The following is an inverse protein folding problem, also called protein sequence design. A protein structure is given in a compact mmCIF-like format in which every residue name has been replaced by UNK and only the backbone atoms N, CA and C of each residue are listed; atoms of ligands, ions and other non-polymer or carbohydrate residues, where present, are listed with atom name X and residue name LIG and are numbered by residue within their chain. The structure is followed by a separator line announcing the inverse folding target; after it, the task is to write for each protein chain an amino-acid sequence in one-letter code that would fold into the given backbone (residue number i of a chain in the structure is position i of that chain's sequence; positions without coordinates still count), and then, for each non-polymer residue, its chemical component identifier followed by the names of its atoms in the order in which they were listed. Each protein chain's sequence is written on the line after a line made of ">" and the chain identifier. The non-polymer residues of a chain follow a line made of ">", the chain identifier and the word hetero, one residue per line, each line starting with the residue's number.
data_IF_143575351834
#
_entry.id   IF_143575351834
#
_cell.length_a   1.000
_cell.length_b   1.000
_cell.length_c   1.000
_cell.angle_alpha   90.00
_cell.angle_beta   90.00
_cell.angle_gamma   90.00
#
_symmetry.space_group_name_H-M   'P 1'
#
loop_
_entity.id
_entity.type
_entity.pdbx_description
1 polymer ?
#
# COMPACT_ATOMS: atom_id res chain seq x y z
N UNK A 1 -1.32 -23.32 0.48
CA UNK A 1 -1.45 -21.97 -0.17
C UNK A 1 -2.30 -20.78 0.00
N UNK A 2 -1.51 -19.83 0.59
CA UNK A 2 -2.69 -18.63 1.13
C UNK A 2 -3.08 -18.18 -0.29
N UNK A 3 -4.05 -18.45 -0.46
CA UNK A 3 -4.60 -17.83 -2.07
C UNK A 3 -4.83 -15.91 -1.56
N UNK A 4 -3.57 -15.30 -2.15
CA UNK A 4 -3.85 -13.85 -2.08
C UNK A 4 -5.24 -13.74 -2.79
N UNK A 5 -5.88 -12.47 -2.10
CA UNK A 5 -7.14 -12.08 -3.05
C UNK A 5 -6.83 -11.70 -4.08
N UNK A 6 -7.61 -11.76 -5.36
CA UNK A 6 -6.81 -11.39 -6.24
C UNK A 6 -7.48 -9.70 -6.30
N UNK A 7 -8.90 -9.49 -5.20
CA UNK A 7 -9.56 -8.06 -5.53
C UNK A 7 -7.80 -7.08 -5.09
N UNK A 8 -7.58 -7.94 -3.48
CA UNK A 8 -7.12 -6.93 -2.39
C UNK A 8 -5.54 -6.82 -3.41
N UNK A 9 -5.12 -7.73 -4.82
CA UNK A 9 -3.57 -7.35 -4.86
C UNK A 9 -3.82 -6.47 -5.91
N UNK A 10 -4.73 -6.27 -7.07
CA UNK A 10 -5.15 -5.30 -8.03
C UNK A 10 -5.06 -4.44 -7.37
N UNK A 11 -5.78 -4.15 -6.35
CA UNK A 11 -6.62 -2.54 -5.42
C UNK A 11 -5.04 -2.42 -4.85
N UNK A 12 -4.42 -3.26 -4.03
CA UNK A 12 -2.98 -2.69 -4.00
C UNK A 12 -1.87 -2.02 -4.35
N UNK A 13 -2.05 -2.74 -5.90
CA UNK A 13 -1.01 -2.65 -6.85
C UNK A 13 -1.65 -1.07 -7.45
N UNK A 14 -3.20 -0.90 -7.29
CA UNK A 14 -3.33 0.55 -7.97
C UNK A 14 -3.15 1.58 -7.06
N UNK A 15 -3.13 1.52 -5.32
CA UNK A 15 -2.41 2.48 -4.64
C UNK A 15 -1.48 2.12 -4.05
N UNK A 16 -0.64 1.69 -4.81
CA UNK A 16 1.01 1.91 -4.54
C UNK A 16 1.65 2.77 -5.59
N UNK A 17 1.01 2.54 -7.38
CA UNK A 17 1.30 2.89 -8.34
C UNK A 17 1.75 4.18 -8.25
N UNK A 18 1.51 5.28 -7.03
CA UNK A 18 1.80 6.41 -6.81
C UNK A 18 2.38 6.71 -5.80
N UNK A 19 3.27 7.03 -5.37
CA UNK A 19 4.12 7.40 -4.36
C UNK A 19 3.47 8.12 -2.83
N UNK A 20 2.62 9.24 -3.19
CA UNK A 20 1.88 9.74 -2.58
C UNK A 20 0.60 9.41 -2.07
N UNK A 21 0.51 8.56 -2.65
CA UNK A 21 -0.60 6.79 -1.90
C UNK A 21 -0.39 6.27 -1.49
N UNK A 22 0.58 5.71 -2.13
CA UNK A 22 1.48 4.69 -1.20
C UNK A 22 1.68 5.12 0.26
N UNK A 23 2.43 6.43 0.53
CA UNK A 23 3.14 6.93 1.38
C UNK A 23 1.84 6.76 2.54
N UNK A 24 0.33 7.54 2.16
CA UNK A 24 -0.62 7.78 2.66
C UNK A 24 -1.27 6.46 3.54
N UNK A 25 -1.13 5.41 2.26
CA UNK A 25 -1.49 4.00 2.58
C UNK A 25 -0.70 3.26 3.64
N UNK A 26 0.56 3.31 3.68
CA UNK A 26 1.63 2.86 4.63
C UNK A 26 1.91 3.47 6.00
N UNK A 27 1.57 4.85 5.88
CA UNK A 27 1.37 5.48 7.06
C UNK A 27 0.24 4.98 7.84
N UNK A 28 -0.78 5.18 7.27
CA UNK A 28 -2.28 4.70 7.52
C UNK A 28 -2.20 3.40 8.70
N UNK A 29 -1.73 1.98 7.72
CA UNK A 29 -1.69 0.86 8.00
C UNK A 29 -0.64 0.94 9.59
N UNK A 30 0.83 1.44 9.46
CA UNK A 30 1.54 1.87 10.83
C UNK A 30 0.97 2.48 11.71
N UNK A 31 -0.02 2.98 11.38
CA UNK A 31 0.03 4.20 12.42
C UNK A 31 1.56 5.26 12.82
N UNK A 32 1.64 5.03 11.97
CA UNK A 32 3.24 6.30 12.11
C UNK A 32 3.25 7.03 10.63
N UNK A 33 3.94 8.57 10.66
CA UNK A 33 4.48 9.23 9.47
C UNK A 33 5.61 8.34 8.83
N UNK A 34 5.29 8.00 7.48
CA UNK A 34 6.40 7.19 6.21
C UNK A 34 6.77 8.77 5.75
N UNK A 35 8.52 8.70 5.82
CA UNK A 35 8.87 10.29 5.32
C UNK A 35 9.59 9.40 3.85
N UNK A 36 9.83 8.75 3.64
CA UNK A 36 10.19 8.06 2.51
C UNK A 36 9.84 6.99 1.45
N UNK A 37 9.71 6.67 0.25
CA UNK A 37 9.68 5.28 -0.06
C UNK A 37 10.54 5.44 -0.82
N UNK A 38 11.25 4.52 -0.86
CA UNK A 38 12.57 4.23 -1.68
C UNK A 38 12.42 3.08 -3.12
#
# INVERSE_FOLDING_TARGET
>A
MQIANPIYDVVFKHLLEDNDIARLLVATILGKEVTEIS
#
